data_IF_900498429653
#
_entry.id   IF_900498429653
#
_cell.length_a   1.000
_cell.length_b   1.000
_cell.length_c   1.000
_cell.angle_alpha   90.00
_cell.angle_beta   90.00
_cell.angle_gamma   90.00
#
_symmetry.space_group_name_H-M   'P 1'
#
loop_
_entity.id
_entity.type
_entity.pdbx_description
1 polymer ?
2 non-polymer ?
3 non-polymer ?
4 non-polymer ?
5 water ?
#
# COMPACT_ATOMS: atom_id res chain seq x y z
N UNK A 3 6.17 -24.27 -0.25
CA UNK A 3 6.56 -24.85 1.08
C UNK A 3 7.16 -23.84 2.10
N UNK A 4 7.92 -22.85 1.62
CA UNK A 4 8.06 -21.58 2.39
C UNK A 4 6.75 -20.85 2.25
N UNK A 5 6.23 -20.26 3.33
CA UNK A 5 5.06 -19.40 3.23
C UNK A 5 5.44 -18.17 2.40
N UNK A 6 4.57 -17.76 1.47
CA UNK A 6 4.87 -16.58 0.65
C UNK A 6 3.89 -15.46 1.00
N UNK A 7 4.43 -14.28 1.32
CA UNK A 7 3.60 -13.15 1.74
C UNK A 7 3.90 -11.97 0.81
N UNK A 8 2.85 -11.44 0.21
CA UNK A 8 2.93 -10.22 -0.58
C UNK A 8 2.57 -9.06 0.30
N UNK A 9 3.44 -8.07 0.37
CA UNK A 9 3.16 -6.88 1.18
C UNK A 9 3.04 -5.68 0.24
N UNK A 10 1.90 -5.03 0.27
CA UNK A 10 1.68 -3.84 -0.52
C UNK A 10 2.54 -2.64 -0.07
N UNK A 11 2.80 -1.69 -0.95
CA UNK A 11 3.66 -0.57 -0.61
C UNK A 11 2.87 0.65 -0.12
N UNK A 12 2.15 1.34 -1.01
CA UNK A 12 1.43 2.54 -0.62
C UNK A 12 0.30 2.21 0.34
N UNK A 13 0.31 2.91 1.48
CA UNK A 13 -0.73 2.75 2.53
C UNK A 13 -0.50 1.53 3.42
N UNK A 14 0.61 0.82 3.22
CA UNK A 14 0.98 -0.32 4.08
C UNK A 14 2.44 -0.17 4.57
N UNK A 15 3.35 0.08 3.63
CA UNK A 15 4.72 0.40 4.00
C UNK A 15 4.98 1.91 4.01
N UNK A 16 4.46 2.58 2.99
CA UNK A 16 4.74 4.01 2.74
C UNK A 16 3.48 4.82 3.05
N UNK A 17 3.65 5.93 3.77
CA UNK A 17 2.51 6.77 4.16
C UNK A 17 2.07 7.72 3.02
N UNK A 18 1.40 7.15 2.02
CA UNK A 18 0.87 7.88 0.86
C UNK A 18 -0.15 8.92 1.34
N UNK A 19 -1.10 8.52 2.18
CA UNK A 19 -2.19 9.44 2.61
C UNK A 19 -1.67 10.71 3.28
N UNK A 20 -0.75 10.54 4.23
CA UNK A 20 -0.17 11.68 4.94
C UNK A 20 0.77 12.53 4.10
N UNK A 21 1.57 11.88 3.24
CA UNK A 21 2.51 12.59 2.37
C UNK A 21 1.73 13.43 1.38
N UNK A 22 0.65 12.83 0.83
CA UNK A 22 -0.19 13.52 -0.12
C UNK A 22 -0.81 14.78 0.53
N UNK A 23 -1.40 14.59 1.72
CA UNK A 23 -2.12 15.72 2.34
C UNK A 23 -1.20 16.91 2.60
N UNK A 24 -0.03 16.61 3.17
CA UNK A 24 0.96 17.61 3.48
C UNK A 24 1.37 18.35 2.22
N UNK A 25 1.66 17.60 1.16
CA UNK A 25 2.13 18.26 -0.08
C UNK A 25 1.03 19.01 -0.81
N UNK A 26 -0.20 18.50 -0.72
CA UNK A 26 -1.35 19.15 -1.34
C UNK A 26 -1.59 20.50 -0.66
N UNK A 27 -1.61 20.47 0.67
CA UNK A 27 -1.80 21.69 1.48
C UNK A 27 -0.69 22.71 1.26
N UNK A 28 0.55 22.26 1.14
CA UNK A 28 1.69 23.16 0.87
C UNK A 28 1.63 23.81 -0.52
N UNK A 29 1.20 23.05 -1.52
CA UNK A 29 1.12 23.56 -2.88
C UNK A 29 -0.15 24.38 -3.16
N UNK A 30 -1.26 23.98 -2.53
CA UNK A 30 -2.55 24.58 -2.81
C UNK A 30 -3.17 25.09 -1.50
N UNK A 31 -2.50 26.05 -0.83
CA UNK A 31 -2.95 26.43 0.52
C UNK A 31 -4.33 27.10 0.57
N UNK A 32 -4.88 27.48 -0.59
CA UNK A 32 -6.21 28.14 -0.64
C UNK A 32 -7.33 27.23 -1.06
N UNK A 33 -7.01 25.96 -1.31
CA UNK A 33 -8.00 24.98 -1.71
C UNK A 33 -8.54 24.27 -0.46
N UNK A 34 -9.78 23.77 -0.55
CA UNK A 34 -10.27 22.93 0.54
C UNK A 34 -9.52 21.60 0.44
N UNK A 35 -9.42 20.89 1.56
CA UNK A 35 -8.74 19.57 1.56
C UNK A 35 -9.58 18.56 2.34
N UNK A 36 -9.16 17.30 2.34
CA UNK A 36 -9.83 16.28 3.11
C UNK A 36 -8.96 15.81 4.25
N UNK A 37 -9.39 16.09 5.49
CA UNK A 37 -8.61 15.64 6.63
C UNK A 37 -8.60 14.11 6.62
N UNK A 38 -7.56 13.48 7.15
CA UNK A 38 -7.49 12.01 7.07
C UNK A 38 -8.68 11.29 7.73
N UNK A 39 -9.14 11.80 8.87
CA UNK A 39 -10.31 11.23 9.55
C UNK A 39 -11.56 11.22 8.68
N UNK A 40 -11.59 12.09 7.64
CA UNK A 40 -12.73 12.20 6.74
C UNK A 40 -12.55 11.51 5.38
N UNK A 41 -11.40 10.87 5.17
CA UNK A 41 -11.17 10.11 3.96
C UNK A 41 -12.12 8.92 3.89
N UNK A 42 -12.71 8.72 2.73
CA UNK A 42 -13.55 7.55 2.45
C UNK A 42 -13.36 7.11 1.02
N UNK A 43 -13.26 5.81 0.79
CA UNK A 43 -13.15 5.25 -0.57
C UNK A 43 -11.69 5.23 -0.97
N UNK A 44 -11.32 4.26 -1.79
CA UNK A 44 -9.91 4.09 -2.12
C UNK A 44 -9.30 5.31 -2.80
N UNK A 45 -9.99 5.83 -3.82
CA UNK A 45 -9.42 6.86 -4.70
C UNK A 45 -9.44 8.27 -4.09
N UNK A 46 -8.27 8.77 -3.73
CA UNK A 46 -8.14 10.17 -3.26
C UNK A 46 -8.74 11.15 -4.28
N UNK A 47 -8.36 10.98 -5.55
CA UNK A 47 -8.73 11.96 -6.57
C UNK A 47 -10.26 12.06 -6.70
N UNK A 48 -10.94 10.92 -6.59
CA UNK A 48 -12.41 10.89 -6.66
C UNK A 48 -13.07 11.67 -5.53
N UNK A 49 -12.62 11.46 -4.29
CA UNK A 49 -13.18 12.22 -3.17
C UNK A 49 -12.89 13.71 -3.33
N UNK A 50 -11.67 14.08 -3.75
CA UNK A 50 -11.32 15.49 -4.01
C UNK A 50 -12.14 16.10 -5.14
N UNK A 51 -12.45 15.27 -6.14
CA UNK A 51 -13.29 15.65 -7.29
C UNK A 51 -14.70 16.04 -6.86
N UNK A 52 -15.24 15.31 -5.89
CA UNK A 52 -16.51 15.64 -5.24
C UNK A 52 -16.48 16.95 -4.44
N UNK A 53 -15.34 17.26 -3.82
CA UNK A 53 -15.22 18.43 -2.95
C UNK A 53 -15.32 19.75 -3.73
N UNK A 54 -14.78 19.75 -4.95
CA UNK A 54 -14.99 20.84 -5.93
C UNK A 54 -14.40 20.50 -7.30
N UNK A 55 -15.09 20.89 -8.40
CA UNK A 55 -14.53 20.66 -9.74
C UNK A 55 -13.14 21.27 -9.92
N UNK A 56 -12.25 20.49 -10.53
CA UNK A 56 -10.86 20.91 -10.76
C UNK A 56 -9.88 20.33 -9.74
N UNK A 57 -10.40 19.94 -8.58
CA UNK A 57 -9.56 19.49 -7.47
C UNK A 57 -8.99 18.08 -7.68
N UNK A 58 -9.70 17.26 -8.46
CA UNK A 58 -9.20 15.96 -8.85
C UNK A 58 -7.86 16.08 -9.59
N UNK A 59 -7.79 16.99 -10.55
CA UNK A 59 -6.59 17.20 -11.35
C UNK A 59 -5.44 17.77 -10.51
N UNK A 60 -5.78 18.68 -9.58
CA UNK A 60 -4.81 19.20 -8.63
C UNK A 60 -4.24 18.09 -7.73
N UNK A 61 -5.13 17.25 -7.18
CA UNK A 61 -4.70 16.05 -6.40
C UNK A 61 -3.72 15.19 -7.20
N UNK A 62 -4.11 14.83 -8.40
CA UNK A 62 -3.27 13.98 -9.27
C UNK A 62 -1.90 14.59 -9.45
N UNK A 63 -1.85 15.92 -9.65
CA UNK A 63 -0.56 16.58 -9.87
C UNK A 63 0.44 16.46 -8.70
N UNK A 64 -0.05 16.16 -7.50
CA UNK A 64 0.83 15.97 -6.36
C UNK A 64 1.60 14.66 -6.50
N UNK A 65 0.91 13.56 -6.74
CA UNK A 65 1.64 12.27 -6.87
C UNK A 65 2.34 12.04 -8.19
N UNK A 66 1.97 12.83 -9.19
CA UNK A 66 2.72 12.83 -10.44
C UNK A 66 4.02 13.63 -10.34
N UNK A 67 4.20 14.42 -9.28
CA UNK A 67 5.40 15.24 -9.20
C UNK A 67 6.62 14.46 -8.81
N UNK A 68 7.76 14.88 -9.32
CA UNK A 68 9.05 14.29 -8.94
C UNK A 68 9.24 14.32 -7.39
N UNK A 69 9.78 13.23 -6.87
CA UNK A 69 10.06 13.04 -5.46
C UNK A 69 8.90 12.77 -4.53
N UNK A 70 7.69 12.76 -5.07
CA UNK A 70 6.54 12.42 -4.24
C UNK A 70 6.71 11.03 -3.60
N UNK A 71 6.93 10.02 -4.45
CA UNK A 71 7.04 8.65 -3.94
C UNK A 71 8.28 8.46 -3.11
N UNK A 72 9.37 9.07 -3.57
CA UNK A 72 10.64 8.87 -2.88
C UNK A 72 10.60 9.45 -1.45
N UNK A 73 9.87 10.56 -1.27
CA UNK A 73 9.87 11.29 0.02
C UNK A 73 8.78 10.82 1.01
N UNK A 74 8.04 9.79 0.65
CA UNK A 74 7.05 9.20 1.59
C UNK A 74 7.76 8.65 2.83
N UNK A 75 7.18 8.94 4.00
CA UNK A 75 7.66 8.36 5.25
C UNK A 75 7.15 6.94 5.40
N UNK A 76 7.98 6.04 5.96
CA UNK A 76 7.42 4.73 6.27
C UNK A 76 6.32 4.84 7.34
N UNK A 77 5.35 3.94 7.29
CA UNK A 77 4.32 3.87 8.34
C UNK A 77 5.00 3.33 9.61
N UNK A 78 4.50 3.70 10.82
CA UNK A 78 5.17 3.18 12.04
C UNK A 78 5.24 1.67 12.08
N UNK A 79 6.41 1.16 12.43
CA UNK A 79 6.60 -0.29 12.59
C UNK A 79 6.77 -1.07 11.28
N UNK A 80 6.56 -0.42 10.13
CA UNK A 80 6.50 -1.17 8.85
C UNK A 80 7.86 -1.76 8.46
N UNK A 81 8.91 -0.96 8.57
CA UNK A 81 10.27 -1.40 8.15
C UNK A 81 10.75 -2.50 9.08
N UNK A 82 10.56 -2.28 10.37
CA UNK A 82 10.97 -3.29 11.36
C UNK A 82 10.20 -4.62 11.14
N UNK A 83 8.89 -4.52 10.91
CA UNK A 83 8.07 -5.72 10.77
C UNK A 83 8.42 -6.52 9.52
N UNK A 84 8.55 -5.82 8.39
CA UNK A 84 8.90 -6.53 7.16
C UNK A 84 10.31 -7.15 7.21
N UNK A 85 11.28 -6.43 7.78
CA UNK A 85 12.62 -7.01 7.97
C UNK A 85 12.56 -8.28 8.83
N UNK A 86 11.79 -8.25 9.91
CA UNK A 86 11.66 -9.45 10.77
C UNK A 86 10.96 -10.58 10.03
N UNK A 87 9.88 -10.24 9.35
CA UNK A 87 9.10 -11.20 8.58
C UNK A 87 9.96 -11.92 7.53
N UNK A 88 10.76 -11.14 6.81
CA UNK A 88 11.63 -11.71 5.77
C UNK A 88 12.69 -12.66 6.37
N UNK A 89 13.15 -12.34 7.57
CA UNK A 89 14.19 -13.12 8.29
C UNK A 89 13.66 -14.44 8.86
N UNK A 90 12.33 -14.58 8.97
CA UNK A 90 11.72 -15.81 9.50
C UNK A 90 12.01 -17.03 8.64
N UNK A 91 12.21 -18.17 9.32
CA UNK A 91 12.38 -19.44 8.63
C UNK A 91 11.15 -19.75 7.80
N UNK A 92 11.36 -20.38 6.63
CA UNK A 92 10.25 -20.83 5.79
C UNK A 92 9.26 -19.69 5.45
N UNK A 93 9.80 -18.51 5.17
CA UNK A 93 8.97 -17.32 4.91
C UNK A 93 9.64 -16.45 3.85
N UNK A 94 8.97 -16.26 2.72
CA UNK A 94 9.48 -15.40 1.64
C UNK A 94 8.56 -14.20 1.57
N UNK A 95 9.15 -13.01 1.50
CA UNK A 95 8.37 -11.76 1.44
C UNK A 95 8.64 -11.06 0.13
N UNK A 96 7.58 -10.65 -0.55
CA UNK A 96 7.68 -9.81 -1.75
C UNK A 96 6.92 -8.52 -1.52
N UNK A 97 7.46 -7.40 -2.03
CA UNK A 97 6.76 -6.11 -1.96
C UNK A 97 6.01 -5.96 -3.29
N UNK A 98 4.68 -5.88 -3.23
CA UNK A 98 3.83 -5.95 -4.45
C UNK A 98 3.08 -4.65 -4.56
N UNK A 99 3.43 -3.84 -5.57
CA UNK A 99 2.98 -2.46 -5.64
C UNK A 99 2.50 -2.14 -7.04
N UNK A 100 1.48 -1.28 -7.13
CA UNK A 100 0.90 -0.89 -8.43
C UNK A 100 1.27 0.55 -8.76
N UNK A 101 2.08 0.77 -9.82
CA UNK A 101 2.49 2.13 -10.17
C UNK A 101 1.31 2.96 -10.67
N UNK A 102 1.42 4.29 -10.54
CA UNK A 102 0.43 5.20 -11.15
C UNK A 102 0.54 5.19 -12.68
N UNK A 103 -0.43 5.84 -13.36
CA UNK A 103 -0.43 5.85 -14.82
C UNK A 103 0.77 6.57 -15.42
N UNK A 104 1.15 7.73 -14.86
CA UNK A 104 2.28 8.51 -15.32
C UNK A 104 3.55 7.87 -14.76
N UNK A 105 4.44 7.40 -15.63
CA UNK A 105 5.49 6.47 -15.20
C UNK A 105 6.88 7.10 -15.18
N UNK A 106 6.97 8.43 -15.32
CA UNK A 106 8.31 9.06 -15.36
C UNK A 106 9.18 8.83 -14.10
N UNK A 107 8.56 8.97 -12.92
CA UNK A 107 9.28 8.93 -11.65
C UNK A 107 8.91 7.74 -10.78
N UNK A 108 7.64 7.30 -10.84
CA UNK A 108 7.06 6.41 -9.83
C UNK A 108 7.80 5.05 -9.73
N UNK A 109 7.91 4.31 -10.86
CA UNK A 109 8.68 3.05 -10.74
C UNK A 109 10.07 3.29 -10.18
N UNK A 110 10.80 4.26 -10.74
CA UNK A 110 12.15 4.50 -10.27
C UNK A 110 12.21 4.80 -8.74
N UNK A 111 11.36 5.72 -8.31
CA UNK A 111 11.40 6.18 -6.91
C UNK A 111 10.99 5.06 -5.95
N UNK A 112 10.11 4.17 -6.39
CA UNK A 112 9.71 3.00 -5.57
C UNK A 112 10.92 2.09 -5.32
N UNK A 113 11.70 1.84 -6.37
CA UNK A 113 12.94 1.07 -6.21
C UNK A 113 13.91 1.78 -5.26
N UNK A 114 14.04 3.10 -5.45
CA UNK A 114 14.96 3.92 -4.66
C UNK A 114 14.53 3.89 -3.17
N UNK A 115 13.22 3.90 -2.92
CA UNK A 115 12.69 3.92 -1.55
C UNK A 115 12.95 2.57 -0.86
N UNK A 116 12.74 1.48 -1.59
CA UNK A 116 13.00 0.15 -1.05
C UNK A 116 14.52 0.01 -0.77
N UNK A 117 15.38 0.47 -1.69
CA UNK A 117 16.85 0.45 -1.42
C UNK A 117 17.19 1.21 -0.10
N UNK A 118 16.59 2.39 0.06
CA UNK A 118 16.83 3.28 1.22
C UNK A 118 16.50 2.58 2.56
N UNK A 119 15.32 1.94 2.60
CA UNK A 119 14.84 1.39 3.88
C UNK A 119 15.10 -0.09 4.13
N UNK A 120 15.34 -0.87 3.07
CA UNK A 120 15.53 -2.31 3.19
C UNK A 120 16.86 -2.79 2.63
N UNK A 121 17.57 -1.90 1.92
CA UNK A 121 18.89 -2.24 1.40
C UNK A 121 18.86 -2.79 -0.02
N UNK A 122 20.00 -2.72 -0.72
CA UNK A 122 20.12 -3.26 -2.10
C UNK A 122 19.61 -4.70 -2.28
N UNK A 123 19.88 -5.56 -1.29
CA UNK A 123 19.54 -6.98 -1.44
C UNK A 123 18.01 -7.23 -1.46
N UNK A 124 17.24 -6.27 -0.98
CA UNK A 124 15.78 -6.41 -0.99
C UNK A 124 15.14 -6.04 -2.33
N UNK A 125 15.92 -5.39 -3.22
CA UNK A 125 15.36 -4.95 -4.52
C UNK A 125 14.80 -6.15 -5.32
N UNK A 126 15.44 -7.33 -5.14
CA UNK A 126 15.03 -8.56 -5.82
C UNK A 126 13.65 -9.03 -5.38
N UNK A 127 13.11 -8.45 -4.30
CA UNK A 127 11.78 -8.86 -3.74
C UNK A 127 10.63 -7.98 -4.24
N UNK A 128 10.91 -7.04 -5.14
CA UNK A 128 9.86 -6.12 -5.59
C UNK A 128 9.13 -6.70 -6.81
N UNK A 129 7.81 -6.62 -6.81
CA UNK A 129 6.99 -6.97 -7.96
C UNK A 129 6.13 -5.75 -8.24
N UNK A 130 6.35 -5.11 -9.40
CA UNK A 130 5.48 -4.02 -9.87
C UNK A 130 4.43 -4.54 -10.84
N UNK A 131 3.17 -4.33 -10.50
CA UNK A 131 2.09 -4.86 -11.34
C UNK A 131 0.79 -4.12 -11.08
N UNK A 132 0.00 -3.90 -12.13
CA UNK A 132 -1.36 -3.35 -11.97
C UNK A 132 -2.35 -4.43 -11.56
N UNK A 133 -1.98 -5.69 -11.77
CA UNK A 133 -2.89 -6.77 -11.45
C UNK A 133 -2.24 -7.68 -10.40
N UNK A 134 -2.73 -7.60 -9.15
CA UNK A 134 -2.15 -8.45 -8.09
C UNK A 134 -2.68 -9.87 -8.11
N UNK A 135 -3.79 -10.10 -8.81
CA UNK A 135 -4.41 -11.44 -8.81
C UNK A 135 -3.57 -12.49 -9.57
N UNK A 136 -2.69 -12.03 -10.45
CA UNK A 136 -1.79 -12.93 -11.20
C UNK A 136 -0.47 -13.19 -10.45
N UNK A 137 -0.35 -12.63 -9.25
CA UNK A 137 0.79 -12.94 -8.42
C UNK A 137 0.32 -13.97 -7.39
N UNK A 138 1.03 -15.09 -7.33
CA UNK A 138 0.61 -16.20 -6.47
C UNK A 138 1.36 -16.14 -5.15
N UNK A 139 0.64 -16.34 -4.05
CA UNK A 139 1.20 -16.30 -2.69
C UNK A 139 0.16 -16.86 -1.72
N UNK A 140 0.56 -16.98 -0.47
CA UNK A 140 -0.35 -17.43 0.59
C UNK A 140 -1.18 -16.27 1.16
N UNK A 141 -0.56 -15.09 1.21
CA UNK A 141 -1.18 -13.93 1.85
C UNK A 141 -0.88 -12.71 1.01
N UNK A 142 -1.83 -11.78 0.97
CA UNK A 142 -1.58 -10.42 0.45
C UNK A 142 -2.06 -9.42 1.49
N UNK A 143 -1.13 -8.62 2.01
CA UNK A 143 -1.45 -7.59 3.01
C UNK A 143 -1.53 -6.27 2.26
N UNK A 144 -2.74 -5.70 2.20
CA UNK A 144 -3.00 -4.63 1.24
C UNK A 144 -4.18 -3.79 1.76
N UNK A 145 -4.05 -2.47 1.69
CA UNK A 145 -5.09 -1.55 2.23
C UNK A 145 -6.28 -1.33 1.27
N UNK A 146 -6.18 -1.83 0.03
CA UNK A 146 -7.31 -1.67 -0.91
C UNK A 146 -8.39 -2.72 -0.69
N UNK A 147 -9.64 -2.31 -0.40
CA UNK A 147 -10.67 -3.32 -0.09
C UNK A 147 -10.96 -4.25 -1.25
N UNK A 148 -11.05 -3.74 -2.46
CA UNK A 148 -11.39 -4.62 -3.53
C UNK A 148 -10.29 -4.82 -4.57
N UNK A 149 -9.80 -6.04 -4.60
CA UNK A 149 -8.65 -6.39 -5.40
C UNK A 149 -9.11 -7.44 -6.41
N UNK A 150 -9.12 -7.03 -7.66
CA UNK A 150 -9.63 -7.88 -8.73
C UNK A 150 -8.70 -7.73 -9.91
N UNK A 151 -8.85 -8.63 -10.89
CA UNK A 151 -7.97 -8.63 -12.04
C UNK A 151 -8.32 -9.81 -12.92
N UNK A 152 -7.33 -10.26 -13.68
CA UNK A 152 -7.51 -11.31 -14.69
C UNK A 152 -7.76 -12.70 -14.09
N UNK A 153 -7.31 -12.94 -12.87
CA UNK A 153 -7.46 -14.21 -12.17
C UNK A 153 -8.69 -14.18 -11.24
N UNK A 154 -9.74 -14.96 -11.58
CA UNK A 154 -10.94 -14.85 -10.75
C UNK A 154 -10.77 -15.51 -9.38
N UNK A 155 -9.84 -16.45 -9.25
CA UNK A 155 -9.59 -17.09 -7.95
C UNK A 155 -8.12 -17.01 -7.57
N UNK A 156 -7.68 -15.84 -7.06
CA UNK A 156 -6.27 -15.70 -6.64
C UNK A 156 -5.88 -16.74 -5.60
N UNK A 157 -4.59 -17.05 -5.54
CA UNK A 157 -4.13 -18.06 -4.62
C UNK A 157 -4.00 -17.51 -3.19
N UNK A 158 -3.83 -16.20 -3.07
CA UNK A 158 -3.63 -15.61 -1.73
C UNK A 158 -4.94 -15.36 -0.96
N UNK A 159 -4.84 -15.35 0.36
CA UNK A 159 -5.86 -14.68 1.20
C UNK A 159 -5.49 -13.18 1.31
N UNK A 160 -6.43 -12.31 0.99
CA UNK A 160 -6.23 -10.87 1.16
C UNK A 160 -6.61 -10.46 2.60
N UNK A 161 -5.59 -9.98 3.33
CA UNK A 161 -5.76 -9.42 4.70
C UNK A 161 -5.75 -7.90 4.53
N UNK A 162 -6.85 -7.27 4.93
CA UNK A 162 -7.03 -5.83 4.71
C UNK A 162 -6.21 -5.06 5.74
N UNK A 163 -5.27 -4.24 5.26
CA UNK A 163 -4.48 -3.42 6.15
C UNK A 163 -5.23 -2.11 6.43
N UNK A 164 -5.41 -1.79 7.71
CA UNK A 164 -6.19 -0.59 8.03
C UNK A 164 -5.55 0.70 7.52
N UNK A 165 -6.41 1.55 6.96
CA UNK A 165 -6.01 2.90 6.54
C UNK A 165 -7.18 3.84 6.78
N UNK A 166 -6.91 5.15 6.82
CA UNK A 166 -8.01 6.11 7.03
C UNK A 166 -9.23 5.87 6.10
N UNK A 167 -8.98 5.54 4.82
CA UNK A 167 -10.06 5.40 3.85
C UNK A 167 -10.88 4.11 4.00
N UNK A 168 -10.38 3.12 4.76
CA UNK A 168 -11.14 1.85 4.94
C UNK A 168 -11.51 1.49 6.38
N UNK A 169 -11.17 2.36 7.34
CA UNK A 169 -11.26 2.04 8.77
C UNK A 169 -12.70 1.78 9.23
N UNK A 170 -13.68 2.33 8.52
CA UNK A 170 -15.10 2.18 8.90
C UNK A 170 -15.78 1.05 8.17
N UNK A 171 -15.05 0.42 7.24
CA UNK A 171 -15.64 -0.59 6.38
C UNK A 171 -15.96 -1.91 7.06
N UNK A 172 -17.21 -2.33 6.97
CA UNK A 172 -17.54 -3.66 7.41
C UNK A 172 -17.20 -4.68 6.31
N UNK A 173 -16.35 -5.66 6.61
CA UNK A 173 -15.96 -6.68 5.62
C UNK A 173 -16.91 -7.89 5.66
N UNK A 174 -17.04 -8.57 4.54
CA UNK A 174 -17.75 -9.85 4.49
C UNK A 174 -16.92 -10.94 5.16
N UNK A 175 -17.44 -11.52 6.26
CA UNK A 175 -16.70 -12.62 6.87
C UNK A 175 -16.49 -13.69 5.78
N UNK A 176 -15.34 -14.41 5.79
CA UNK A 176 -14.27 -14.53 6.77
C UNK A 176 -13.08 -13.61 6.50
N UNK A 177 -13.33 -12.47 5.84
CA UNK A 177 -12.27 -11.50 5.62
C UNK A 177 -11.76 -10.89 6.93
N UNK A 178 -10.46 -10.62 6.94
CA UNK A 178 -9.62 -10.42 8.11
C UNK A 178 -8.82 -9.11 7.89
N UNK A 179 -8.52 -8.39 8.98
CA UNK A 179 -7.72 -7.16 8.96
C UNK A 179 -6.38 -7.34 9.67
N UNK A 180 -5.38 -6.58 9.24
CA UNK A 180 -4.23 -6.31 10.05
C UNK A 180 -4.37 -4.82 10.40
N UNK A 181 -4.47 -4.49 11.69
CA UNK A 181 -4.87 -3.13 12.07
C UNK A 181 -3.78 -2.03 11.93
N UNK A 182 -2.53 -2.46 12.01
CA UNK A 182 -1.30 -1.66 11.95
C UNK A 182 -0.18 -2.67 12.11
N UNK A 183 1.06 -2.23 11.94
CA UNK A 183 2.20 -3.12 12.11
C UNK A 183 2.46 -3.47 13.60
N UNK A 184 1.85 -2.70 14.52
CA UNK A 184 1.88 -3.05 15.97
C UNK A 184 0.99 -4.27 16.28
N UNK A 185 -0.04 -4.49 15.46
CA UNK A 185 -0.97 -5.64 15.52
C UNK A 185 -0.18 -6.95 15.29
N UNK A 186 -0.79 -8.09 15.60
CA UNK A 186 -0.10 -9.36 15.64
C UNK A 186 -0.04 -10.00 14.23
N UNK A 187 0.87 -9.49 13.39
CA UNK A 187 1.05 -10.06 12.06
C UNK A 187 1.60 -11.51 12.09
N UNK A 188 2.44 -11.83 13.08
CA UNK A 188 2.93 -13.24 13.18
C UNK A 188 1.80 -14.26 13.33
N UNK A 189 0.79 -13.92 14.12
CA UNK A 189 -0.38 -14.80 14.27
C UNK A 189 -1.09 -15.05 12.95
N UNK A 190 -1.24 -13.99 12.14
CA UNK A 190 -1.86 -14.13 10.81
C UNK A 190 -1.06 -15.07 9.92
N UNK A 191 0.25 -14.87 9.86
CA UNK A 191 1.13 -15.75 9.06
C UNK A 191 1.07 -17.20 9.55
N UNK A 192 1.19 -17.38 10.86
CA UNK A 192 1.15 -18.72 11.45
C UNK A 192 -0.14 -19.44 11.13
N UNK A 193 -1.26 -18.72 11.04
CA UNK A 193 -2.55 -19.33 10.75
C UNK A 193 -2.58 -20.00 9.36
N UNK A 194 -1.63 -19.63 8.49
CA UNK A 194 -1.55 -20.14 7.13
C UNK A 194 -0.50 -21.23 6.94
N UNK A 195 0.31 -21.48 7.95
CA UNK A 195 1.41 -22.45 7.85
C UNK A 195 0.88 -23.88 8.03
N UNK A 196 1.57 -24.88 7.43
CA UNK A 196 1.23 -26.31 7.63
C UNK A 196 1.26 -26.71 9.10
#
# INVERSE_FOLDING_TARGET
>A
GGRALRVLVNMDGVLADFEGGFLRKFRARFPDQPFIALEDRRGFWVSEQYGRLRPGLSEKAISIWESKNFFFELEPLPGAVEAVKEMASLQNTDVFICTSPIKMFKYCPYEKYAWVEKYFGPDFLEQIVLTRDKTVVSADLLIDDRPDITGAEPTPSWEHVLFTACHNQHLQLQPPRRRLHSWADDWKAILDSKRPC
#
